data_IF_604261342676
#
_entry.id   IF_604261342676
#
_cell.length_a   1.000
_cell.length_b   1.000
_cell.length_c   1.000
_cell.angle_alpha   90.00
_cell.angle_beta   90.00
_cell.angle_gamma   90.00
#
_symmetry.space_group_name_H-M   'P 1'
#
loop_
_entity.id
_entity.type
_entity.pdbx_description
1 polymer ?
#
# COMPACT_ATOMS: atom_id res chain seq x y z
N UNK A 1 -12.14 -0.41 7.45
CA UNK A 1 -11.50 1.24 7.45
C UNK A 1 -11.73 1.63 5.51
N UNK A 2 -11.70 2.59 5.63
CA UNK A 2 -11.49 3.09 4.20
C UNK A 2 -9.66 2.88 3.88
N UNK A 3 -9.49 2.29 2.43
CA UNK A 3 -7.90 2.08 2.24
C UNK A 3 -8.54 2.26 0.53
N UNK A 4 -7.51 2.77 -0.12
CA UNK A 4 -6.83 2.86 -1.28
C UNK A 4 -6.39 1.34 -1.78
N UNK A 5 -6.56 0.76 -2.18
CA UNK A 5 -6.82 -0.79 -2.85
C UNK A 5 -5.92 -0.54 -4.10
N UNK A 6 -4.78 -1.50 -4.30
CA UNK A 6 -4.90 -1.71 -5.61
C UNK A 6 -4.46 -3.44 -6.12
N UNK A 7 -5.01 -4.06 -6.99
CA UNK A 7 -5.32 -5.42 -7.65
C UNK A 7 -4.31 -5.81 -8.46
N UNK A 8 -4.04 -4.92 -9.36
CA UNK A 8 -3.55 -4.99 -10.45
C UNK A 8 -2.40 -3.71 -10.56
N UNK A 9 -1.21 -4.29 -11.22
CA UNK A 9 -0.05 -3.34 -11.83
C UNK A 9 -1.04 -2.25 -13.05
N UNK A 10 -0.71 -0.93 -12.61
CA UNK A 10 -1.19 0.20 -14.20
C UNK A 10 -1.10 1.23 -13.93
N UNK A 11 -2.20 2.36 -14.38
CA UNK A 11 -2.30 3.50 -14.20
C UNK A 11 -2.98 3.83 -12.71
N UNK A 12 -2.73 4.99 -12.41
CA UNK A 12 -3.54 5.54 -11.29
C UNK A 12 -5.20 5.10 -11.28
N UNK A 13 -5.63 4.96 -12.85
CA UNK A 13 -6.98 4.83 -12.42
C UNK A 13 -6.94 3.47 -12.35
N UNK A 14 -6.16 2.53 -11.61
CA UNK A 14 -6.72 1.10 -11.54
C UNK A 14 -6.95 1.19 -9.79
N UNK A 15 -6.34 2.28 -9.09
CA UNK A 15 -6.76 2.58 -7.61
C UNK A 15 -8.07 2.33 -7.26
N UNK A 16 -8.27 1.63 -6.10
CA UNK A 16 -10.33 1.99 -5.88
C UNK A 16 -10.17 2.52 -4.50
N UNK A 17 -10.84 2.94 -4.37
CA UNK A 17 -10.99 3.11 -2.31
C UNK A 17 -12.22 2.21 -2.15
N UNK A 18 -11.82 1.62 -1.04
CA UNK A 18 -12.83 -0.05 -0.59
C UNK A 18 -12.77 0.25 0.97
N UNK A 19 -13.89 -0.13 1.35
CA UNK A 19 -13.95 -0.57 2.66
C UNK A 19 -13.12 -1.67 2.76
N UNK A 20 -12.10 -1.89 3.87
CA UNK A 20 -11.47 -3.16 4.50
C UNK A 20 -11.37 -3.60 5.50
N UNK A 21 -10.82 -4.80 5.94
CA UNK A 21 -10.84 -5.36 7.46
C UNK A 21 -10.07 -4.02 8.41
N UNK A 22 -10.35 -3.75 9.55
CA UNK A 22 -9.51 -3.40 10.20
C UNK A 22 -8.49 -4.11 10.65
N UNK A 23 -7.14 -3.91 10.50
CA UNK A 23 -5.83 -4.66 10.58
C UNK A 23 -5.64 -4.85 12.61
N UNK A 24 -5.04 -5.69 13.15
CA UNK A 24 -5.01 -5.52 14.45
C UNK A 24 -3.49 -6.35 14.63
N UNK A 25 -3.02 -4.93 15.48
CA UNK A 25 -1.75 -4.98 15.57
C UNK A 25 -1.51 -6.47 16.49
N UNK A 26 -0.30 -6.77 16.19
CA UNK A 26 0.24 -8.25 16.95
C UNK A 26 1.33 -7.49 18.32
N UNK A 27 2.21 -8.99 18.80
CA UNK A 27 2.77 -8.29 19.49
C UNK A 27 3.90 -7.55 19.00
N UNK A 28 4.46 -6.42 19.93
CA UNK A 28 5.57 -5.64 19.39
C UNK A 28 5.01 -4.94 18.14
N UNK A 29 3.47 -4.77 17.84
CA UNK A 29 3.12 -3.53 17.10
C UNK A 29 1.89 -2.76 17.20
N UNK A 30 2.14 -1.77 16.50
CA UNK A 30 1.31 -0.38 16.82
C UNK A 30 -0.09 -0.72 15.63
N UNK A 31 -1.30 -0.25 16.19
CA UNK A 31 -2.28 0.63 14.92
C UNK A 31 -2.09 1.59 14.98
N UNK A 32 -1.93 2.70 13.85
CA UNK A 32 -2.26 3.99 13.62
C UNK A 32 -3.08 4.16 12.71
N UNK A 33 -3.80 5.17 13.88
CA UNK A 33 -4.92 6.06 12.49
C UNK A 33 -4.10 7.09 12.09
N UNK A 34 -4.28 6.32 10.93
CA UNK A 34 -3.34 7.37 9.90
C UNK A 34 -4.49 8.78 9.71
N UNK A 35 -3.77 10.25 9.79
CA UNK A 35 -4.32 11.71 9.36
C UNK A 35 -3.91 11.97 8.26
N UNK A 36 -2.79 11.91 7.97
CA UNK A 36 -2.12 12.11 6.39
C UNK A 36 -1.12 11.06 5.94
N UNK A 37 -1.11 11.12 4.38
CA UNK A 37 0.36 10.20 4.16
C UNK A 37 0.64 11.12 2.79
N UNK A 38 1.78 10.50 2.77
CA UNK A 38 2.63 11.16 1.45
C UNK A 38 2.15 10.67 0.67
N UNK A 39 3.21 11.10 -0.91
CA UNK A 39 2.67 10.43 -2.18
C UNK A 39 4.36 10.49 -2.55
N UNK A 40 4.75 9.26 -2.78
CA UNK A 40 6.24 9.48 -3.07
C UNK A 40 6.57 8.68 -4.68
N UNK A 41 7.68 8.98 -5.16
CA UNK A 41 8.87 8.40 -6.32
C UNK A 41 7.98 6.52 -6.84
N UNK A 42 8.67 6.17 -5.32
CA UNK A 42 8.47 5.01 -4.73
C UNK A 42 6.80 4.26 -5.35
N UNK A 43 5.66 4.73 -4.47
CA UNK A 43 4.06 4.66 -5.10
C UNK A 43 4.03 4.11 -6.04
N UNK A 44 4.81 5.26 -7.54
CA UNK A 44 4.33 5.06 -8.87
C UNK A 44 5.24 4.06 -8.85
N UNK A 45 6.19 3.95 -8.75
CA UNK A 45 7.30 2.45 -8.91
C UNK A 45 6.41 1.31 -8.85
N UNK A 46 5.48 0.80 -7.41
CA UNK A 46 4.72 0.37 -6.86
C UNK A 46 3.72 -0.35 -7.92
N UNK A 47 2.79 0.96 -7.90
CA UNK A 47 1.62 0.96 -8.47
C UNK A 47 1.68 0.68 -10.25
N UNK A 48 2.71 0.66 -11.28
CA UNK A 48 3.46 0.60 -12.26
C UNK A 48 3.88 -1.08 -12.27
N UNK A 49 4.30 -1.53 -11.35
CA UNK A 49 5.46 -2.55 -11.70
C UNK A 49 6.49 -2.06 -12.55
N UNK A 50 7.29 -1.22 -11.91
CA UNK A 50 8.37 -0.81 -13.07
C UNK A 50 9.35 -0.17 -11.73
N UNK A 51 10.64 -0.21 -12.81
CA UNK A 51 10.45 -0.94 -14.02
C UNK A 51 10.67 -2.42 -13.57
N UNK A 52 9.92 -3.26 -15.15
CA UNK A 52 10.00 -4.12 -14.77
C UNK A 52 10.54 -5.64 -13.87
N UNK A 53 11.87 -5.64 -13.99
CA UNK A 53 12.48 -6.49 -13.74
C UNK A 53 12.46 -6.45 -12.12
N UNK A 54 12.15 -4.82 -11.67
CA UNK A 54 11.78 -4.98 -9.90
C UNK A 54 10.81 -6.11 -9.78
N UNK A 55 10.08 -6.62 -10.43
CA UNK A 55 8.48 -7.80 -10.02
C UNK A 55 9.65 -8.32 -9.35
N UNK A 56 11.07 -8.96 -9.82
CA UNK A 56 11.46 -10.28 -9.58
C UNK A 56 12.14 -10.05 -7.94
N UNK A 57 11.99 -9.00 -7.99
CA UNK A 57 12.95 -8.30 -6.17
C UNK A 57 12.16 -8.95 -5.13
N UNK A 58 10.77 -9.83 -5.21
CA UNK A 58 10.20 -9.97 -4.52
C UNK A 58 9.86 -9.22 -3.18
N UNK A 59 9.85 -7.68 -3.09
CA UNK A 59 8.79 -6.99 -2.24
C UNK A 59 7.96 -6.64 -3.05
N UNK A 60 7.84 -6.23 -4.53
CA UNK A 60 6.77 -5.79 -5.55
C UNK A 60 5.81 -6.52 -5.73
N UNK A 61 6.20 -7.97 -6.33
CA UNK A 61 5.09 -8.79 -6.37
C UNK A 61 5.39 -9.60 -7.96
N UNK A 62 5.47 -10.52 -8.52
CA UNK A 62 5.71 -10.70 -9.96
C UNK A 62 4.55 -10.80 -10.94
N UNK A 63 3.02 -11.02 -10.42
CA UNK A 63 2.12 -10.85 -11.68
C UNK A 63 1.16 -9.64 -11.04
N UNK A 64 1.14 -9.10 -9.56
CA UNK A 64 0.31 -8.14 -9.56
C UNK A 64 1.24 -7.89 -8.01
N UNK A 65 0.77 -6.53 -7.62
CA UNK A 65 1.11 -5.74 -6.76
C UNK A 65 1.15 -6.86 -5.38
N UNK A 66 2.41 -7.06 -4.13
CA UNK A 66 2.26 -8.10 -3.23
C UNK A 66 1.29 -7.07 -1.77
N UNK A 67 1.80 -5.68 -1.83
CA UNK A 67 0.75 -5.41 -1.08
C UNK A 67 -0.63 -5.07 -1.52
N UNK A 68 -1.99 -5.27 -0.75
CA UNK A 68 -2.72 -4.74 -1.60
C UNK A 68 -3.26 -3.01 -1.24
N UNK A 69 -2.96 -2.36 0.21
CA UNK A 69 -3.23 -1.44 0.27
C UNK A 69 -1.69 -0.69 -0.04
N UNK A 70 -1.98 0.54 -0.61
CA UNK A 70 -0.62 1.33 -1.33
C UNK A 70 -0.61 2.28 -0.29
N UNK A 71 0.97 2.99 -0.62
CA UNK A 71 1.80 3.90 0.52
C UNK A 71 2.81 3.32 1.56
N UNK A 72 4.12 4.05 1.56
CA UNK A 72 5.06 3.83 2.15
C UNK A 72 5.13 4.85 3.70
N UNK A 73 4.64 5.77 3.21
CA UNK A 73 4.80 7.25 4.53
C UNK A 73 3.17 7.65 5.07
N UNK A 74 3.27 7.72 6.18
CA UNK A 74 2.17 8.43 7.04
C UNK A 74 2.46 9.50 8.56
N UNK A 75 1.29 10.20 8.77
CA UNK A 75 1.29 10.40 10.07
C UNK A 75 -0.11 10.11 10.66
N UNK A 76 -0.45 10.07 11.75
CA UNK A 76 -0.82 9.69 12.76
C UNK A 76 -1.01 10.01 14.19
N UNK A 77 -1.90 9.19 14.77
CA UNK A 77 -1.94 8.87 16.17
C UNK A 77 -2.40 7.24 16.40
N UNK A 78 -1.31 6.91 17.33
CA UNK A 78 -1.26 5.52 17.74
C UNK A 78 -2.90 4.75 18.67
N UNK A 79 -3.35 4.15 18.13
CA UNK A 79 -4.64 3.60 18.93
C UNK A 79 -4.88 2.75 19.27
N UNK A 80 -3.93 1.41 19.47
CA UNK A 80 -3.19 0.32 20.03
C UNK A 80 -2.22 -0.26 19.89
#
# INVERSE_FOLDING_TARGET
>A
MKAVVQERFGPPDSLRLRDVDRPRAGAGQVLVRVRAAAVNPYDWHMLRGDPYAARLLGGMGLTRPKARVAGIDAAGVVES
#
